data_IF_654581362809
#
_entry.id   IF_654581362809
#
_cell.length_a   1.000
_cell.length_b   1.000
_cell.length_c   1.000
_cell.angle_alpha   90.00
_cell.angle_beta   90.00
_cell.angle_gamma   90.00
#
_symmetry.space_group_name_H-M   'P 1'
#
loop_
_entity.id
_entity.type
_entity.pdbx_description
1 polymer ?
#
# COMPACT_ATOMS: atom_id res chain seq x y z
N UNK A 1 -6.22 32.07 30.13
CA UNK A 1 -6.88 30.65 29.94
C UNK A 1 -7.06 30.00 29.05
N UNK A 2 -6.18 30.02 28.08
CA UNK A 2 -6.36 29.78 26.45
C UNK A 2 -6.81 28.11 26.46
N UNK A 3 -8.31 27.41 26.52
CA UNK A 3 -8.20 25.90 26.20
C UNK A 3 -7.71 25.64 25.24
N UNK A 4 -6.78 25.06 25.00
CA UNK A 4 -6.51 23.83 24.10
C UNK A 4 -7.07 22.49 24.14
N UNK A 5 -7.94 22.36 22.44
CA UNK A 5 -8.64 21.48 22.66
C UNK A 5 -7.76 20.16 22.12
N UNK A 6 -7.77 19.55 22.69
CA UNK A 6 -7.33 18.20 22.16
C UNK A 6 -7.63 17.47 21.01
N UNK A 7 -7.47 17.53 19.98
CA UNK A 7 -7.51 16.94 19.15
C UNK A 7 -7.81 15.27 19.55
N UNK A 8 -9.17 14.86 19.93
CA UNK A 8 -9.30 13.70 20.31
C UNK A 8 -8.92 12.43 18.66
N UNK A 9 -8.17 11.44 18.65
CA UNK A 9 -8.14 10.75 16.91
C UNK A 9 -9.23 10.07 17.14
N UNK A 10 -9.88 10.73 16.05
CA UNK A 10 -11.47 10.36 15.62
C UNK A 10 -11.50 8.47 15.33
N UNK A 11 -12.18 7.90 15.95
CA UNK A 11 -11.75 6.16 15.23
C UNK A 11 -11.82 6.57 14.72
N UNK A 12 -11.01 5.09 14.01
CA UNK A 12 -10.84 4.14 12.87
C UNK A 12 -12.11 3.47 12.15
N UNK A 13 -12.76 3.98 12.92
CA UNK A 13 -14.30 3.00 11.98
C UNK A 13 -14.48 3.58 10.91
N UNK A 14 -14.83 2.83 9.43
CA UNK A 14 -15.72 3.28 8.64
C UNK A 14 -17.39 3.82 9.11
N UNK A 15 -17.92 5.04 8.93
CA UNK A 15 -18.93 6.21 9.37
C UNK A 15 -19.87 5.21 8.61
N UNK A 16 -19.67 4.31 7.48
CA UNK A 16 -20.61 3.56 7.20
C UNK A 16 -21.16 2.12 7.35
N UNK A 17 -20.66 1.75 8.41
CA UNK A 17 -20.47 0.21 8.84
C UNK A 17 -21.32 0.16 9.77
N UNK A 18 -22.27 -0.93 9.47
CA UNK A 18 -23.39 -1.57 10.67
C UNK A 18 -22.95 -2.35 11.75
N UNK A 19 -21.57 -2.05 12.15
CA UNK A 19 -20.74 -2.78 13.25
C UNK A 19 -21.51 -4.72 13.33
N UNK A 20 -22.19 -5.02 11.85
CA UNK A 20 -22.38 -6.59 12.03
C UNK A 20 -20.69 -7.13 12.27
N UNK A 21 -20.97 -8.25 13.52
CA UNK A 21 -19.53 -8.89 13.94
C UNK A 21 -19.56 -9.63 12.00
N UNK A 22 -18.25 -9.20 11.52
CA UNK A 22 -17.68 -10.41 10.77
C UNK A 22 -17.50 -11.72 10.47
N UNK A 23 -18.50 -12.49 10.56
CA UNK A 23 -18.56 -14.16 10.49
C UNK A 23 -17.17 -14.49 9.73
N UNK A 24 -16.12 -13.91 9.11
CA UNK A 24 -15.20 -14.57 8.85
C UNK A 24 -13.48 -14.08 9.04
N UNK A 25 -12.68 -14.58 9.46
CA UNK A 25 -11.55 -13.80 9.78
C UNK A 25 -10.37 -13.14 8.13
N UNK A 26 -9.96 -12.40 8.71
CA UNK A 26 -9.40 -10.88 8.22
C UNK A 26 -8.98 -11.54 6.54
N UNK A 27 -8.20 -12.77 6.41
CA UNK A 27 -7.67 -13.24 5.21
C UNK A 27 -8.55 -14.07 4.34
N UNK A 28 -9.84 -13.97 4.90
CA UNK A 28 -10.61 -14.73 3.89
C UNK A 28 -12.17 -13.81 3.35
N UNK A 29 -11.97 -12.70 3.60
CA UNK A 29 -12.51 -11.81 3.00
C UNK A 29 -12.48 -10.93 2.10
N UNK A 30 -13.11 -11.63 0.81
CA UNK A 30 -12.69 -11.42 -0.81
C UNK A 30 -13.02 -9.36 -0.83
N UNK A 31 -13.63 -8.64 -0.06
CA UNK A 31 -14.05 -7.84 -0.18
C UNK A 31 -13.92 -6.80 0.89
N UNK A 32 -13.68 -7.06 1.83
CA UNK A 32 -13.13 -5.50 3.66
C UNK A 32 -11.80 -5.19 3.23
N UNK A 33 -10.87 -5.45 2.89
CA UNK A 33 -9.62 -5.55 2.84
C UNK A 33 -9.29 -3.71 2.53
N UNK A 34 -10.25 -3.35 1.69
CA UNK A 34 -10.13 -2.16 0.80
C UNK A 34 -10.64 -1.08 1.28
N UNK A 35 -9.63 -0.28 1.31
CA UNK A 35 -10.22 1.14 2.37
C UNK A 35 -9.64 2.28 1.18
N UNK A 36 -10.90 3.21 1.04
CA UNK A 36 -10.56 4.33 0.67
C UNK A 36 -10.50 5.55 1.29
N UNK A 37 -9.71 6.86 1.23
CA UNK A 37 -10.00 7.85 1.94
C UNK A 37 -10.47 8.93 1.12
N UNK A 38 -11.36 9.98 1.29
CA UNK A 38 -11.97 11.15 0.81
C UNK A 38 -10.79 12.08 1.22
N UNK A 39 -11.06 12.82 -0.44
CA UNK A 39 -9.56 14.06 -0.20
C UNK A 39 -9.86 14.97 0.51
N UNK A 40 -10.94 15.21 0.59
CA UNK A 40 -11.95 16.99 0.80
C UNK A 40 -12.21 16.47 2.53
N UNK A 41 -13.01 15.60 2.99
CA UNK A 41 -13.07 15.34 4.70
C UNK A 41 -11.94 14.74 5.17
N UNK A 42 -11.23 13.82 4.56
CA UNK A 42 -9.85 13.22 5.14
C UNK A 42 -10.69 11.90 5.45
N UNK A 43 -11.64 11.26 5.35
CA UNK A 43 -12.40 10.26 5.93
C UNK A 43 -11.90 9.31 5.34
N UNK A 44 -11.98 8.15 5.93
CA UNK A 44 -11.50 6.60 5.60
C UNK A 44 -12.99 6.04 5.61
N UNK A 45 -13.13 5.16 4.43
CA UNK A 45 -14.45 4.49 3.92
C UNK A 45 -13.90 2.92 3.56
N UNK A 46 -14.69 1.97 3.84
CA UNK A 46 -14.06 0.56 3.12
C UNK A 46 -15.04 0.67 1.71
N UNK A 47 -14.60 0.27 0.82
CA UNK A 47 -15.13 -0.12 -0.23
C UNK A 47 -16.08 -0.66 -0.79
N UNK A 48 -16.56 -1.98 0.23
CA UNK A 48 -17.55 -1.99 0.23
C UNK A 48 -18.75 -1.34 1.05
N UNK A 49 -18.80 -1.12 1.84
CA UNK A 49 -19.87 0.17 2.40
C UNK A 49 -20.18 0.68 1.20
N UNK A 50 -19.10 1.55 0.70
CA UNK A 50 -19.91 2.36 -0.67
C UNK A 50 -20.24 1.86 -1.61
N UNK A 51 -20.20 -0.08 -1.90
CA UNK A 51 -20.10 -0.62 -2.98
C UNK A 51 -19.82 -0.03 -4.08
N UNK A 52 -18.52 0.37 -4.08
CA UNK A 52 -17.40 0.38 -4.79
C UNK A 52 -16.64 -1.00 -4.95
N UNK A 53 -16.17 -1.55 -6.18
CA UNK A 53 -15.70 -2.46 -6.86
C UNK A 53 -13.90 -2.11 -6.27
N UNK A 54 -13.43 -3.33 -5.75
CA UNK A 54 -11.83 -3.11 -5.24
C UNK A 54 -11.22 -2.56 -7.06
N UNK A 55 -11.51 -2.82 -7.80
CA UNK A 55 -10.60 -2.58 -8.89
C UNK A 55 -11.31 -1.41 -10.10
N UNK A 56 -12.24 -1.01 -9.30
CA UNK A 56 -12.83 0.57 -9.20
C UNK A 56 -11.89 1.54 -8.51
N UNK A 57 -11.47 1.28 -7.45
CA UNK A 57 -10.92 1.88 -6.62
C UNK A 57 -9.79 2.31 -7.38
N UNK A 58 -8.86 1.54 -7.81
CA UNK A 58 -7.92 1.74 -8.50
C UNK A 58 -7.68 2.46 -9.55
N UNK A 59 -8.46 3.04 -10.14
CA UNK A 59 -9.02 3.51 -11.28
C UNK A 59 -9.28 5.31 -10.61
N UNK A 60 -9.55 5.51 -9.50
CA UNK A 60 -10.04 6.48 -9.22
C UNK A 60 -8.29 6.99 -8.53
N UNK A 61 -8.32 8.34 -9.07
CA UNK A 61 -7.55 9.43 -8.86
C UNK A 61 -7.57 10.36 -7.64
N UNK A 62 -8.82 10.93 -7.28
CA UNK A 62 -9.05 11.71 -6.09
C UNK A 62 -10.63 11.50 -5.87
N UNK A 63 -10.81 10.93 -4.34
CA UNK A 63 -11.96 10.15 -4.24
C UNK A 63 -12.77 11.07 -3.33
N UNK A 64 -13.88 11.31 -4.28
CA UNK A 64 -14.87 12.81 -3.56
C UNK A 64 -16.00 11.26 -2.84
N UNK A 65 -16.25 11.66 -1.28
CA UNK A 65 -17.18 10.57 -0.74
C UNK A 65 -18.76 11.32 -0.88
N UNK A 66 -19.92 10.76 -0.95
CA UNK A 66 -21.37 11.16 -1.35
C UNK A 66 -21.51 12.55 -1.02
N UNK A 67 -20.74 13.35 0.57
CA UNK A 67 -21.36 14.31 1.18
C UNK A 67 -20.65 15.68 0.04
N UNK A 68 -19.44 14.77 0.38
CA UNK A 68 -18.61 16.32 -0.53
C UNK A 68 -18.55 16.02 -1.59
N UNK A 69 -18.78 15.25 -2.91
CA UNK A 69 -19.31 15.11 -3.92
C UNK A 69 -20.54 16.37 -3.99
N UNK A 70 -21.48 16.79 -3.63
CA UNK A 70 -22.32 17.57 -3.86
C UNK A 70 -21.71 18.90 -3.14
N UNK A 71 -20.63 19.16 -3.12
CA UNK A 71 -19.79 20.81 -2.73
C UNK A 71 -18.72 20.84 -3.19
N UNK A 72 -17.78 19.60 -3.76
CA UNK A 72 -17.12 19.84 -4.78
C UNK A 72 -16.19 19.30 -5.64
N UNK A 73 -17.70 18.54 -6.24
CA UNK A 73 -17.86 17.69 -7.60
C UNK A 73 -17.23 16.18 -7.45
N UNK A 74 -17.93 15.58 -8.35
CA UNK A 74 -17.75 14.54 -8.61
C UNK A 74 -16.18 14.00 -8.07
N UNK A 75 -15.76 12.35 -7.95
CA UNK A 75 -14.95 11.74 -7.72
C UNK A 75 -13.91 12.11 -9.11
N UNK A 76 -12.69 11.92 -9.54
CA UNK A 76 -12.22 12.31 -11.02
C UNK A 76 -11.47 11.01 -11.04
N UNK A 77 -11.20 10.36 -12.28
CA UNK A 77 -10.86 8.96 -12.38
C UNK A 77 -9.63 8.86 -13.34
N UNK A 78 -8.63 8.27 -13.42
CA UNK A 78 -7.86 7.88 -14.44
C UNK A 78 -8.31 7.71 -15.80
N UNK A 79 -7.89 8.46 -16.87
CA UNK A 79 -9.14 8.43 -17.95
C UNK A 79 -9.77 7.48 -19.13
N UNK A 80 -10.78 7.78 -19.26
CA UNK A 80 -11.36 6.77 -20.04
C UNK A 80 -12.36 5.99 -19.45
N UNK A 81 -13.09 6.04 -18.70
CA UNK A 81 -14.10 5.26 -18.25
C UNK A 81 -15.05 5.83 -17.24
N UNK A 82 -16.22 5.52 -16.84
CA UNK A 82 -17.46 5.83 -16.36
C UNK A 82 -17.50 4.94 -14.86
N UNK A 83 -17.37 5.57 -13.50
CA UNK A 83 -17.59 5.03 -12.34
C UNK A 83 -18.63 5.18 -11.84
N UNK A 84 -19.56 4.36 -11.72
CA UNK A 84 -21.06 4.19 -11.30
C UNK A 84 -20.72 3.93 -9.95
N UNK A 85 -21.02 5.10 -8.55
CA UNK A 85 -20.97 5.38 -7.64
C UNK A 85 -22.58 5.96 -7.37
N UNK A 86 -23.20 5.22 -6.40
CA UNK A 86 -24.64 5.54 -6.16
C UNK A 86 -24.96 6.76 -6.40
N UNK A 87 -25.93 7.08 -7.31
CA UNK A 87 -27.06 8.01 -7.52
C UNK A 87 -26.35 9.58 -8.28
N UNK A 88 -24.75 9.52 -8.31
CA UNK A 88 -24.01 10.63 -8.63
C UNK A 88 -23.23 10.20 -10.13
N UNK A 89 -24.30 10.33 -11.06
CA UNK A 89 -23.31 9.85 -12.37
C UNK A 89 -22.34 11.35 -12.34
N UNK A 90 -21.13 10.32 -12.47
CA UNK A 90 -19.80 10.85 -12.73
C UNK A 90 -19.81 11.43 -14.32
N UNK A 91 -20.08 12.82 -14.90
CA UNK A 91 -19.68 13.18 -15.92
C UNK A 91 -18.62 13.63 -16.33
N UNK A 92 -17.75 12.58 -17.23
CA UNK A 92 -16.59 12.64 -17.66
C UNK A 92 -16.48 12.26 -18.82
N UNK A 93 -15.79 13.19 -19.73
CA UNK A 93 -16.38 13.07 -21.54
C UNK A 93 -16.67 12.16 -21.76
N UNK A 94 -17.27 11.84 -23.18
CA UNK A 94 -17.77 11.21 -24.37
C UNK A 94 -16.59 10.43 -24.90
N UNK A 95 -15.83 10.24 -24.75
CA UNK A 95 -14.61 9.19 -25.35
C UNK A 95 -14.61 7.81 -24.97
N UNK A 96 -15.43 6.58 -25.31
CA UNK A 96 -15.22 4.86 -25.02
C UNK A 96 -13.65 4.33 -25.73
N UNK A 97 -12.90 5.61 -26.07
CA UNK A 97 -11.65 5.03 -26.68
C UNK A 97 -10.64 5.40 -25.92
N UNK A 98 -10.27 3.95 -25.27
CA UNK A 98 -8.50 3.84 -24.74
C UNK A 98 -7.55 4.64 -25.39
N UNK A 99 -7.56 5.68 -24.97
CA UNK A 99 -6.35 6.54 -24.99
C UNK A 99 -5.09 5.93 -24.38
N UNK A 100 -4.20 5.27 -24.59
CA UNK A 100 -3.01 4.52 -23.96
C UNK A 100 -2.83 6.16 -23.77
N UNK A 101 -2.64 5.94 -22.24
CA UNK A 101 -1.10 7.01 -21.83
C UNK A 101 0.30 6.81 -22.63
N UNK A 102 0.42 6.58 -23.89
CA UNK A 102 1.77 6.48 -24.41
C UNK A 102 2.72 7.40 -23.38
N UNK A 103 3.32 6.56 -22.47
CA UNK A 103 4.04 7.06 -21.74
C UNK A 103 5.53 6.98 -22.96
N UNK A 104 5.75 8.28 -23.27
CA UNK A 104 6.68 8.88 -23.98
C UNK A 104 8.34 8.04 -23.50
N UNK A 105 8.36 8.68 -21.94
CA UNK A 105 9.26 7.93 -21.36
C UNK A 105 9.41 6.61 -21.91
N UNK A 106 8.20 5.34 -21.95
CA UNK A 106 7.97 3.97 -22.48
C UNK A 106 8.54 3.70 -23.76
N UNK A 107 8.01 4.64 -24.22
CA UNK A 107 8.09 4.13 -25.80
C UNK A 107 9.62 5.03 -26.34
N UNK A 108 10.06 5.66 -26.17
CA UNK A 108 11.69 5.81 -26.37
C UNK A 108 12.50 4.52 -25.83
N UNK A 109 12.26 4.37 -24.25
CA UNK A 109 13.25 3.27 -23.99
C UNK A 109 12.43 2.01 -24.84
N UNK A 110 11.59 2.00 -25.44
CA UNK A 110 11.17 0.13 -25.81
C UNK A 110 10.49 -0.39 -25.16
N UNK A 111 9.76 -0.18 -24.00
CA UNK A 111 9.68 -0.89 -22.53
C UNK A 111 8.12 -1.10 -22.91
N UNK A 112 7.16 -0.85 -23.65
CA UNK A 112 6.02 -1.01 -23.38
C UNK A 112 5.65 -2.69 -22.75
N UNK A 113 4.44 -2.53 -21.74
CA UNK A 113 4.12 -4.24 -21.13
C UNK A 113 5.39 -5.14 -20.75
N UNK A 114 6.22 -4.99 -20.72
CA UNK A 114 7.26 -5.53 -19.94
C UNK A 114 6.71 -6.06 -18.32
N UNK A 115 6.82 -6.96 -17.40
CA UNK A 115 6.28 -6.64 -15.94
C UNK A 115 8.12 -6.80 -15.48
N UNK A 116 8.83 -6.89 -15.97
CA UNK A 116 10.78 -6.64 -15.47
C UNK A 116 10.75 -5.22 -15.73
N UNK A 117 10.09 -4.59 -16.20
CA UNK A 117 10.48 -3.06 -16.65
C UNK A 117 11.54 -2.30 -15.26
N UNK A 118 11.14 -2.61 -13.75
CA UNK A 118 11.51 -1.68 -12.95
C UNK A 118 12.91 -2.46 -12.67
N UNK A 119 12.96 -3.48 -13.12
CA UNK A 119 13.85 -4.86 -12.63
C UNK A 119 15.38 -4.15 -13.89
N UNK A 120 14.63 -4.04 -14.86
CA UNK A 120 15.66 -3.88 -16.22
C UNK A 120 16.34 -2.31 -15.68
N UNK A 121 15.56 -1.48 -15.20
CA UNK A 121 15.84 -0.13 -14.52
C UNK A 121 16.97 0.06 -13.53
N UNK A 122 16.59 -1.40 -12.65
CA UNK A 122 17.21 -1.10 -11.46
C UNK A 122 18.61 -1.94 -11.85
N UNK A 123 18.93 -2.95 -12.60
CA UNK A 123 19.88 -3.25 -13.29
C UNK A 123 21.05 -2.47 -14.34
N UNK A 124 20.49 -1.71 -14.66
CA UNK A 124 21.42 -0.05 -15.51
C UNK A 124 21.56 0.54 -14.57
N UNK A 125 21.45 1.01 -13.18
CA UNK A 125 21.52 1.79 -12.46
C UNK A 125 23.13 1.22 -11.79
N UNK A 126 23.87 1.72 -11.06
CA UNK A 126 25.27 1.81 -10.51
C UNK A 126 24.64 2.38 -8.73
N UNK A 127 24.54 1.29 -7.84
CA UNK A 127 24.52 1.94 -6.52
C UNK A 127 26.09 1.94 -6.32
N UNK A 128 25.98 3.06 -4.92
CA UNK A 128 27.63 2.70 -3.94
C UNK A 128 27.18 2.17 -3.14
N UNK A 129 28.50 1.53 -3.00
CA UNK A 129 28.74 0.12 -1.59
C UNK A 129 28.38 0.98 -0.46
N UNK A 130 27.37 -0.20 -0.01
CA UNK A 130 27.16 0.39 1.65
C UNK A 130 28.25 -0.17 2.24
N UNK A 131 28.35 1.45 3.41
CA UNK A 131 29.29 1.27 4.19
C UNK A 131 28.86 0.66 5.87
N UNK A 132 27.81 -0.19 5.86
CA UNK A 132 27.18 -0.51 7.01
C UNK A 132 28.59 -1.25 7.53
N UNK A 133 28.91 -1.22 9.55
CA UNK A 133 29.18 -1.68 9.92
C UNK A 133 29.00 -3.36 9.87
N UNK A 134 29.76 -4.60 9.65
CA UNK A 134 29.85 -5.95 9.77
C UNK A 134 29.64 -6.10 11.33
N UNK A 135 29.02 -7.01 12.19
CA UNK A 135 29.38 -7.54 13.27
C UNK A 135 29.30 -9.24 13.21
N UNK A 136 29.85 -10.25 13.98
CA UNK A 136 29.56 -11.44 14.34
C UNK A 136 28.10 -11.00 15.41
N UNK A 137 27.59 -12.43 15.41
CA UNK A 137 26.47 -12.41 16.48
C UNK A 137 26.78 -12.38 17.65
N UNK A 138 27.74 -12.86 18.18
CA UNK A 138 28.13 -12.87 19.40
C UNK A 138 28.40 -11.19 19.84
N UNK A 139 28.74 -10.44 19.40
CA UNK A 139 28.94 -8.82 19.50
C UNK A 139 27.97 -8.13 19.38
N UNK A 140 26.79 -8.65 19.10
CA UNK A 140 25.91 -7.82 18.94
C UNK A 140 24.89 -8.02 20.51
N UNK A 141 25.20 -7.30 21.52
CA UNK A 141 24.75 -7.12 23.02
C UNK A 141 24.34 -6.21 23.08
N UNK A 142 23.14 -5.86 24.70
CA UNK A 142 22.67 -4.51 24.72
C UNK A 142 23.92 -3.43 25.18
N UNK A 143 25.19 -3.97 25.49
CA UNK A 143 26.15 -2.84 26.00
C UNK A 143 27.16 -2.57 24.30
N UNK A 144 26.69 -3.43 23.39
CA UNK A 144 27.52 -2.89 22.00
C UNK A 144 26.40 -1.67 21.63
N UNK A 145 24.93 -2.00 21.65
CA UNK A 145 24.25 -0.92 21.32
C UNK A 145 23.53 -0.10 22.50
N UNK A 146 24.51 0.15 23.65
CA UNK A 146 24.29 1.65 24.06
C UNK A 146 25.71 2.30 23.97
N UNK A 147 26.65 1.79 23.22
CA UNK A 147 27.95 2.34 23.19
C UNK A 147 27.74 2.92 21.93
N UNK A 148 27.25 2.37 20.84
CA UNK A 148 27.45 2.31 19.40
C UNK A 148 26.22 3.03 18.92
N UNK A 149 25.08 3.05 19.50
CA UNK A 149 23.95 3.25 19.01
C UNK A 149 23.34 2.26 17.84
N UNK A 150 22.25 2.33 17.38
CA UNK A 150 21.17 1.69 16.45
C UNK A 150 21.01 2.24 15.30
N UNK A 151 21.85 3.46 14.93
CA UNK A 151 21.33 4.29 14.02
C UNK A 151 21.68 4.16 12.47
N UNK A 152 22.03 3.13 12.06
CA UNK A 152 22.36 2.46 10.63
C UNK A 152 21.98 1.22 10.97
N UNK A 153 21.75 0.25 9.47
CA UNK A 153 21.76 -0.84 9.49
C UNK A 153 22.90 -1.38 9.88
N UNK A 154 23.02 -2.67 9.79
CA UNK A 154 23.96 -3.84 10.40
C UNK A 154 24.39 -4.98 9.94
N UNK A 155 25.55 -5.46 9.26
CA UNK A 155 25.41 -6.16 8.37
C UNK A 155 25.70 -7.90 9.02
N UNK A 156 25.30 -9.06 9.36
CA UNK A 156 25.72 -9.87 10.14
C UNK A 156 25.93 -11.27 9.19
N UNK A 157 26.99 -11.64 8.54
CA UNK A 157 27.18 -12.79 7.47
C UNK A 157 27.05 -14.11 8.46
N UNK A 158 27.15 -14.25 9.56
CA UNK A 158 27.06 -15.89 10.13
C UNK A 158 25.69 -15.81 10.85
N UNK A 159 24.87 -16.13 10.95
CA UNK A 159 23.94 -16.49 12.29
C UNK A 159 24.15 -17.24 13.54
N UNK A 160 25.83 -17.59 13.39
CA UNK A 160 26.20 -18.11 14.44
C UNK A 160 26.64 -16.83 16.07
N UNK A 161 25.99 -16.93 17.00
CA UNK A 161 26.16 -16.47 18.09
C UNK A 161 24.68 -15.17 17.93
N UNK A 162 23.56 -15.54 17.47
CA UNK A 162 22.43 -14.52 17.11
C UNK A 162 21.25 -15.04 18.22
N UNK A 163 21.36 -16.51 18.63
CA UNK A 163 20.93 -17.40 19.12
C UNK A 163 19.15 -17.84 18.58
N UNK A 164 19.44 -17.29 17.06
CA UNK A 164 18.32 -17.46 16.47
C UNK A 164 18.36 -19.23 15.74
N UNK A 165 16.84 -19.42 15.77
CA UNK A 165 16.71 -20.71 15.47
C UNK A 165 16.08 -20.22 14.03
N UNK A 166 16.69 -21.00 13.11
CA UNK A 166 15.82 -21.20 11.86
C UNK A 166 15.86 -22.44 10.78
N UNK A 167 14.82 -22.78 10.45
CA UNK A 167 14.69 -23.97 9.51
C UNK A 167 15.70 -24.84 9.12
N UNK A 168 16.03 -26.03 8.44
CA UNK A 168 17.27 -26.11 7.50
C UNK A 168 17.27 -25.55 6.04
N UNK A 169 18.34 -25.21 6.25
CA UNK A 169 18.87 -24.36 4.50
C UNK A 169 18.05 -25.69 3.39
N UNK A 170 17.28 -26.17 3.46
CA UNK A 170 16.85 -26.88 2.43
C UNK A 170 15.31 -27.21 2.68
N UNK A 171 14.90 -26.24 3.45
CA UNK A 171 13.63 -25.83 3.36
C UNK A 171 13.11 -25.24 2.34
N UNK A 172 11.97 -26.10 1.63
CA UNK A 172 11.11 -25.39 0.23
C UNK A 172 9.95 -24.56 0.48
N UNK A 173 9.63 -23.96 -0.39
CA UNK A 173 8.16 -23.45 -0.26
C UNK A 173 7.04 -23.99 -0.26
N UNK A 174 6.80 -25.37 -0.96
CA UNK A 174 6.05 -26.50 -1.20
C UNK A 174 5.76 -27.04 0.48
N UNK A 175 7.10 -27.41 1.10
CA UNK A 175 6.64 -27.86 2.51
C UNK A 175 6.37 -26.65 3.39
N UNK A 176 6.53 -25.29 3.45
CA UNK A 176 6.01 -24.36 4.03
C UNK A 176 4.48 -24.46 3.69
N UNK A 177 4.25 -24.38 2.76
CA UNK A 177 2.94 -24.29 1.88
C UNK A 177 1.74 -25.36 2.38
N UNK A 178 2.39 -26.66 2.97
CA UNK A 178 1.73 -27.92 3.37
C UNK A 178 1.53 -28.05 5.00
N UNK A 179 2.63 -26.82 5.44
CA UNK A 179 2.60 -26.80 7.23
C UNK A 179 1.72 -25.93 7.60
N UNK A 180 0.96 -25.00 7.02
CA UNK A 180 -0.27 -24.25 7.12
C UNK A 180 -2.07 -25.02 6.82
#
# INVERSE_FOLDING_TARGET
>A
MSSTQVDTPQADNCPLCDNKPRFMPLWLQENTETWIKCDICLVWCHAACLKLPTEECERIDEYHCPKCAISHGPSTCKQNYHIKIRKNIINLRKSLREHSRINYADLENGLTGNPYKWKRVLDSKSFVNHKFPKIRGDQLTLDWIRTFGLDEPIIIDNPEGLEMKMPSKDITVSYIAATV
#
